data_IF_244278968011
#
_entry.id   IF_244278968011
#
_cell.length_a   1.000
_cell.length_b   1.000
_cell.length_c   1.000
_cell.angle_alpha   90.00
_cell.angle_beta   90.00
_cell.angle_gamma   90.00
#
_symmetry.space_group_name_H-M   'P 1'
#
loop_
_entity.id
_entity.type
_entity.pdbx_description
1 polymer ?
#
# COMPACT_ATOMS: atom_id res chain seq x y z
N UNK A 1 -16.49 -5.39 4.55
CA UNK A 1 -17.43 -6.85 5.15
C UNK A 1 -18.25 -5.74 5.97
N UNK A 2 -19.74 -6.30 5.56
CA UNK A 2 -20.75 -5.70 6.87
C UNK A 2 -20.59 -6.31 7.59
N UNK A 3 -20.42 -5.20 8.39
CA UNK A 3 -20.46 -5.68 10.21
C UNK A 3 -21.85 -5.72 10.94
N UNK A 4 -22.61 -6.92 11.18
CA UNK A 4 -23.66 -7.19 11.24
C UNK A 4 -24.10 -7.13 12.62
N UNK A 5 -23.27 -6.75 13.41
CA UNK A 5 -23.82 -6.23 14.62
C UNK A 5 -23.53 -4.71 14.56
N UNK A 6 -23.81 -3.98 13.90
CA UNK A 6 -23.19 -2.21 14.12
C UNK A 6 -24.29 -1.76 14.07
N UNK A 7 -25.12 -1.23 14.94
CA UNK A 7 -25.95 0.08 14.60
C UNK A 7 -25.78 1.56 14.17
N UNK A 8 -24.95 1.47 13.75
CA UNK A 8 -24.37 3.08 13.73
C UNK A 8 -23.59 2.84 11.88
N UNK A 9 -23.69 3.89 10.96
CA UNK A 9 -22.78 3.83 10.42
C UNK A 9 -21.34 4.95 11.11
N UNK A 10 -20.79 4.03 11.04
CA UNK A 10 -19.32 5.35 11.66
C UNK A 10 -18.62 5.45 10.28
N UNK A 11 -18.45 7.16 9.82
CA UNK A 11 -17.06 8.04 9.17
C UNK A 11 -16.57 7.83 9.76
N UNK A 12 -14.81 6.89 9.72
CA UNK A 12 -13.65 7.79 10.09
C UNK A 12 -13.02 8.03 9.14
N UNK A 13 -12.12 9.24 9.31
CA UNK A 13 -11.23 9.99 7.99
C UNK A 13 -11.63 11.34 8.34
N UNK A 14 -10.20 11.89 7.62
CA UNK A 14 -10.43 13.55 7.09
C UNK A 14 -10.51 13.73 5.70
N UNK A 15 -11.24 14.42 5.66
CA UNK A 15 -12.23 14.79 4.38
C UNK A 15 -10.94 15.37 3.63
N UNK A 16 -10.41 15.34 2.49
CA UNK A 16 -9.13 16.29 1.56
C UNK A 16 -10.00 17.35 1.10
N UNK A 17 -9.17 18.47 1.25
CA UNK A 17 -9.15 19.73 1.17
C UNK A 17 -9.77 19.95 -1.02
N UNK A 18 -10.90 20.74 -1.11
CA UNK A 18 -11.27 20.90 -2.25
C UNK A 18 -10.66 21.59 -3.46
N UNK A 19 -9.08 20.77 -3.36
CA UNK A 19 -8.24 22.33 -3.92
C UNK A 19 -7.69 21.26 -5.42
N UNK A 20 -7.66 22.45 -6.72
CA UNK A 20 -7.34 21.90 -7.96
C UNK A 20 -5.52 22.34 -7.92
N UNK A 21 -5.04 23.49 -7.48
CA UNK A 21 -3.77 23.51 -7.09
C UNK A 21 -3.04 23.43 -5.64
N UNK A 22 -1.29 23.21 -5.85
CA UNK A 22 -0.85 22.88 -4.73
C UNK A 22 -0.85 24.46 -4.06
N UNK A 23 -0.80 24.20 -3.00
CA UNK A 23 -0.30 25.45 -1.94
C UNK A 23 0.75 26.14 -2.00
N UNK A 24 -0.02 27.73 -2.09
CA UNK A 24 0.98 28.66 -2.20
C UNK A 24 2.63 28.17 -1.27
N UNK A 25 2.48 28.09 -0.18
CA UNK A 25 3.91 27.36 0.75
C UNK A 25 4.50 25.98 0.19
N UNK A 26 3.89 25.66 -0.68
CA UNK A 26 4.20 24.01 -1.68
C UNK A 26 4.67 24.68 -3.16
N UNK A 27 5.68 25.40 -3.12
CA UNK A 27 6.05 25.84 -4.60
C UNK A 27 7.79 24.87 -5.06
N UNK A 28 6.96 23.87 -5.02
CA UNK A 28 8.13 22.88 -5.69
C UNK A 28 7.71 22.26 -6.92
N UNK A 29 9.08 21.73 -7.77
CA UNK A 29 9.62 21.35 -8.83
C UNK A 29 8.56 20.20 -9.33
N UNK A 30 7.90 19.71 -10.76
CA UNK A 30 6.94 18.78 -10.37
C UNK A 30 8.31 17.75 -10.62
N UNK A 31 9.45 18.01 -11.49
CA UNK A 31 10.39 16.93 -11.80
C UNK A 31 11.27 16.73 -10.84
N UNK A 32 11.29 17.73 -9.59
CA UNK A 32 12.36 17.32 -8.63
C UNK A 32 11.24 16.26 -7.63
N UNK A 33 9.80 16.31 -7.79
CA UNK A 33 8.83 16.20 -6.97
C UNK A 33 8.98 14.68 -7.50
N UNK A 34 8.80 14.33 -9.17
CA UNK A 34 9.00 13.21 -9.73
C UNK A 34 10.35 12.43 -8.66
N UNK A 35 11.46 12.77 -9.37
CA UNK A 35 12.96 12.20 -8.69
C UNK A 35 12.81 11.95 -7.71
N UNK A 36 11.97 12.48 -6.49
CA UNK A 36 12.74 12.48 -4.80
C UNK A 36 11.52 10.87 -5.02
N UNK A 37 10.38 10.81 -5.74
CA UNK A 37 9.66 9.76 -5.27
C UNK A 37 10.20 8.44 -6.00
N UNK A 38 10.95 8.67 -7.01
CA UNK A 38 11.79 7.48 -7.42
C UNK A 38 12.67 7.17 -6.75
N UNK A 39 13.79 8.07 -5.71
CA UNK A 39 14.59 7.89 -4.78
C UNK A 39 14.17 6.82 -3.67
N UNK A 40 12.91 7.52 -3.06
CA UNK A 40 12.17 6.90 -2.60
C UNK A 40 12.08 5.46 -2.11
N UNK A 41 11.48 5.00 -3.42
CA UNK A 41 11.21 3.77 -4.06
C UNK A 41 12.06 2.90 -3.92
N UNK A 42 13.40 3.22 -4.74
CA UNK A 42 14.86 2.49 -4.05
C UNK A 42 15.46 2.59 -3.20
N UNK A 43 15.15 3.45 -2.32
CA UNK A 43 15.31 3.38 -0.64
C UNK A 43 14.25 2.34 -0.16
N UNK A 44 13.39 1.70 -1.04
CA UNK A 44 12.69 0.19 -0.09
C UNK A 44 11.25 0.66 0.48
N UNK A 45 10.93 2.42 0.48
CA UNK A 45 9.89 2.54 0.46
C UNK A 45 8.62 2.17 -0.19
N UNK A 46 7.29 2.14 0.72
CA UNK A 46 5.99 1.83 -0.49
C UNK A 46 5.69 2.96 -0.78
N UNK A 47 4.37 2.96 -1.93
CA UNK A 47 3.70 4.38 -2.36
C UNK A 47 3.13 4.95 -1.52
N UNK A 48 2.51 3.90 -0.20
CA UNK A 48 2.14 5.21 1.02
C UNK A 48 2.84 5.64 1.64
N UNK A 49 4.34 5.44 2.27
CA UNK A 49 5.27 5.68 2.74
C UNK A 49 6.02 6.70 1.92
N UNK A 50 6.21 6.61 0.91
CA UNK A 50 6.52 7.90 -0.23
C UNK A 50 5.56 8.62 0.25
N UNK A 51 4.32 8.97 -0.23
CA UNK A 51 3.25 9.86 -0.02
C UNK A 51 3.39 10.27 1.44
N UNK A 52 3.48 9.75 2.41
CA UNK A 52 3.59 10.61 3.61
C UNK A 52 4.87 10.91 4.07
N UNK A 53 6.31 10.36 3.64
CA UNK A 53 7.54 11.34 3.79
C UNK A 53 7.92 12.45 2.62
N UNK A 54 7.01 12.80 1.27
CA UNK A 54 7.13 13.66 0.78
C UNK A 54 5.91 14.58 1.23
N UNK A 55 4.94 14.08 2.46
CA UNK A 55 4.40 15.22 2.88
C UNK A 55 5.09 15.84 4.23
N UNK A 56 6.01 14.92 4.99
CA UNK A 56 6.72 15.50 6.37
C UNK A 56 7.85 15.81 6.24
N UNK A 57 8.95 15.33 5.32
CA UNK A 57 9.98 15.58 4.76
C UNK A 57 9.88 16.69 3.64
N UNK A 58 9.46 16.24 2.78
CA UNK A 58 9.05 16.96 1.56
C UNK A 58 10.74 17.11 0.35
N UNK A 59 10.48 17.86 -0.25
CA UNK A 59 11.78 18.29 -1.14
C UNK A 59 12.20 19.15 -1.10
N UNK A 60 14.12 18.98 -0.91
CA UNK A 60 14.77 20.01 0.00
C UNK A 60 14.19 20.50 1.09
N UNK A 61 13.32 19.97 1.86
CA UNK A 61 12.84 20.55 2.88
C UNK A 61 11.36 21.27 2.77
N UNK A 62 10.90 21.37 2.07
CA UNK A 62 9.45 22.04 1.16
C UNK A 62 8.60 21.06 1.34
N UNK A 63 7.78 21.00 2.41
CA UNK A 63 6.67 20.21 2.02
C UNK A 63 6.02 20.01 1.10
N UNK A 64 5.89 18.47 0.00
CA UNK A 64 4.47 17.96 -0.60
C UNK A 64 3.64 17.91 -0.10
N UNK A 65 2.08 18.28 0.11
CA UNK A 65 1.10 17.74 0.99
C UNK A 65 0.25 16.66 -0.09
N UNK A 66 0.40 17.26 -1.16
CA UNK A 66 -0.18 16.18 -2.49
C UNK A 66 0.43 15.75 -3.78
N UNK A 67 1.26 15.23 -4.09
CA UNK A 67 1.81 14.63 -5.16
C UNK A 67 0.96 14.99 -6.31
N UNK A 68 0.25 14.46 -6.13
CA UNK A 68 -1.35 14.60 -7.65
C UNK A 68 -1.33 16.39 -7.92
N UNK A 69 -1.11 17.36 -6.95
CA UNK A 69 -1.41 18.19 -7.15
C UNK A 69 -0.65 18.97 -7.82
N UNK A 70 1.15 18.32 -7.08
CA UNK A 70 2.13 19.04 -7.54
C UNK A 70 2.77 18.64 -8.57
N UNK A 71 2.59 17.16 -9.07
CA UNK A 71 3.04 16.93 -10.39
C UNK A 71 1.60 16.12 -11.23
N UNK A 72 0.34 16.52 -11.06
CA UNK A 72 -0.61 15.44 -11.97
C UNK A 72 -0.77 14.52 -12.31
N UNK A 73 0.41 14.03 -11.38
CA UNK A 73 0.00 12.21 -11.20
C UNK A 73 -0.06 11.82 -9.97
N UNK A 74 -0.45 10.37 -10.50
CA UNK A 74 -0.13 9.82 -8.87
C UNK A 74 1.72 9.00 -8.63
N UNK A 75 1.42 8.53 -7.16
CA UNK A 75 2.70 7.64 -6.99
C UNK A 75 2.80 6.75 -7.77
N UNK A 76 1.58 6.10 -8.00
CA UNK A 76 2.06 4.55 -8.37
C UNK A 76 1.51 4.82 -9.96
N UNK A 77 1.69 5.85 -10.33
CA UNK A 77 2.16 5.98 -12.13
C UNK A 77 3.25 6.66 -12.21
N UNK A 78 3.90 7.36 -11.29
CA UNK A 78 5.29 7.88 -11.78
C UNK A 78 6.19 6.86 -11.81
N UNK A 79 5.94 5.76 -10.38
CA UNK A 79 6.60 4.73 -10.30
C UNK A 79 6.76 3.94 -11.38
N UNK A 80 5.24 3.41 -12.21
CA UNK A 80 5.41 2.77 -13.34
C UNK A 80 6.05 3.59 -14.53
N UNK A 81 5.69 4.97 -14.84
CA UNK A 81 6.68 5.27 -15.87
C UNK A 81 8.23 5.39 -15.52
N UNK A 82 9.11 5.11 -14.61
CA UNK A 82 10.17 5.25 -14.22
C UNK A 82 10.73 3.67 -14.07
N UNK A 83 9.25 1.99 -14.01
CA UNK A 83 10.03 0.82 -13.68
C UNK A 83 10.33 0.47 -12.38
N UNK A 84 9.70 1.04 -11.84
CA UNK A 84 10.35 1.48 -10.50
C UNK A 84 8.82 0.70 -9.81
N UNK A 85 8.08 0.36 -10.13
CA UNK A 85 6.68 -0.50 -9.74
C UNK A 85 7.01 -1.69 -9.01
N UNK A 86 6.20 -1.75 -7.78
CA UNK A 86 6.41 -2.85 -6.68
C UNK A 86 5.63 -4.04 -7.41
N UNK A 87 6.21 -5.17 -7.68
CA UNK A 87 5.54 -6.71 -8.70
C UNK A 87 4.43 -6.78 -7.97
N UNK A 88 3.76 -6.70 -6.58
CA UNK A 88 2.68 -7.05 -5.99
C UNK A 88 2.12 -5.81 -5.34
N UNK A 89 1.00 -5.45 -5.53
CA UNK A 89 0.34 -4.27 -5.00
C UNK A 89 0.25 -4.21 -3.27
N UNK A 90 0.99 -3.16 -3.07
CA UNK A 90 0.78 -2.87 -1.57
C UNK A 90 0.06 -3.79 -0.67
N UNK A 91 -1.15 -3.41 -0.64
CA UNK A 91 -2.29 -4.20 -0.01
C UNK A 91 -2.13 -5.34 0.26
N UNK A 92 -2.00 -6.17 -0.84
CA UNK A 92 -2.05 -7.32 -0.81
C UNK A 92 -0.31 -8.19 -0.43
N UNK A 93 0.88 -7.45 -0.51
CA UNK A 93 1.79 -7.37 0.16
C UNK A 93 1.59 -7.69 1.42
N UNK A 94 1.27 -6.23 2.59
CA UNK A 94 0.89 -5.98 3.52
C UNK A 94 0.01 -7.47 4.60
N UNK A 95 -0.51 -7.37 3.33
CA UNK A 95 -1.94 -9.19 3.89
C UNK A 95 -1.05 -10.16 4.07
N UNK A 96 0.27 -10.68 2.74
CA UNK A 96 0.75 -11.90 2.71
C UNK A 96 1.98 -11.80 4.12
N UNK A 97 2.86 -10.85 3.92
CA UNK A 97 3.79 -10.63 5.43
C UNK A 97 2.83 -10.69 6.66
N UNK A 98 1.74 -10.47 7.01
CA UNK A 98 1.06 -10.55 7.77
C UNK A 98 0.47 -11.99 8.37
N UNK A 99 0.02 -13.21 6.78
CA UNK A 99 -0.29 -14.35 7.14
C UNK A 99 1.11 -15.20 7.24
N UNK A 100 2.48 -14.78 6.54
CA UNK A 100 3.60 -15.52 7.00
C UNK A 100 3.90 -15.29 8.22
N UNK A 101 3.98 -13.97 9.15
CA UNK A 101 4.03 -13.72 10.54
C UNK A 101 3.24 -14.47 11.44
N UNK A 102 1.52 -14.97 11.23
CA UNK A 102 1.06 -15.63 11.98
C UNK A 102 1.40 -17.10 11.64
N UNK A 103 1.74 -17.61 10.56
CA UNK A 103 2.20 -18.70 10.24
C UNK A 103 3.23 -19.34 10.90
N UNK A 104 4.24 -18.52 11.11
CA UNK A 104 5.24 -18.72 11.76
C UNK A 104 4.93 -18.57 13.20
N UNK A 105 4.13 -17.91 13.75
CA UNK A 105 3.87 -17.84 15.09
C UNK A 105 2.98 -19.13 15.37
N UNK A 106 2.24 -19.91 14.67
CA UNK A 106 1.30 -21.19 14.62
C UNK A 106 2.32 -22.18 15.04
N UNK A 107 3.49 -22.60 13.97
CA UNK A 107 4.29 -23.34 14.31
C UNK A 107 4.78 -23.40 15.51
N UNK A 108 5.44 -22.32 16.22
CA UNK A 108 5.91 -22.05 17.78
C UNK A 108 5.09 -22.23 18.74
N UNK A 109 3.47 -21.96 18.19
CA UNK A 109 1.99 -21.96 18.96
C UNK A 109 0.79 -22.80 18.45
N UNK A 110 0.94 -23.99 18.15
CA UNK A 110 -0.08 -24.73 17.04
C UNK A 110 -1.50 -24.48 18.44
N UNK A 111 -1.43 -24.22 19.43
CA UNK A 111 -2.87 -24.77 20.30
C UNK A 111 -3.36 -23.44 20.27
N UNK A 112 -3.11 -22.02 19.67
CA UNK A 112 -3.69 -20.84 19.83
C UNK A 112 -4.60 -20.35 19.21
N UNK A 113 -5.36 -20.98 19.30
CA UNK A 113 -6.81 -20.48 18.62
C UNK A 113 -7.53 -19.50 17.91
N UNK A 114 -6.83 -18.50 18.69
CA UNK A 114 -7.09 -17.05 17.98
C UNK A 114 -6.17 -16.59 17.18
N UNK A 115 -4.93 -16.84 17.14
CA UNK A 115 -4.27 -16.99 15.96
C UNK A 115 -4.61 -17.33 14.88
N UNK A 116 -4.96 -18.88 15.12
CA UNK A 116 -5.42 -19.34 14.07
C UNK A 116 -6.44 -19.28 13.21
N UNK A 117 -7.17 -18.44 13.64
CA UNK A 117 -8.62 -17.80 13.57
C UNK A 117 -8.46 -16.74 12.78
N UNK A 118 -7.44 -15.93 13.02
CA UNK A 118 -6.48 -14.47 12.38
C UNK A 118 -6.18 -14.88 11.13
N UNK A 119 -5.31 -15.93 11.05
CA UNK A 119 -4.99 -16.55 9.72
C UNK A 119 -5.73 -16.62 8.76
N UNK A 120 -6.44 -17.88 9.42
CA UNK A 120 -7.59 -18.35 8.26
C UNK A 120 -8.39 -16.74 7.37
N UNK A 121 -8.71 -15.69 8.98
CA UNK A 121 -9.42 -14.56 7.71
C UNK A 121 -8.54 -13.69 7.27
N UNK A 122 -7.16 -13.74 7.39
CA UNK A 122 -6.22 -12.80 6.64
C UNK A 122 -5.93 -13.68 5.34
N UNK A 123 -5.94 -15.01 5.14
CA UNK A 123 -5.56 -15.93 4.38
C UNK A 123 -6.77 -15.88 2.98
N UNK A 124 -8.12 -15.37 3.75
CA UNK A 124 -9.76 -15.42 3.56
C UNK A 124 -9.27 -13.99 2.64
N UNK A 125 -8.82 -12.98 3.36
CA UNK A 125 -8.91 -11.29 2.24
C UNK A 125 -7.83 -11.63 1.33
N UNK A 126 -6.47 -11.99 1.33
CA UNK A 126 -5.73 -12.74 0.03
C UNK A 126 -6.35 -12.93 -1.02
N UNK A 127 -7.21 -14.09 -0.94
CA UNK A 127 -7.46 -15.07 -1.84
C UNK A 127 -8.40 -13.76 -2.63
N UNK A 128 -9.55 -12.99 -2.71
CA UNK A 128 -10.18 -11.99 -2.88
C UNK A 128 -9.46 -10.68 -3.43
N UNK A 129 -8.26 -10.57 -2.74
CA UNK A 129 -7.72 -9.76 -3.62
C UNK A 129 -6.89 -10.11 -5.03
N UNK A 130 -6.59 -11.29 -4.18
CA UNK A 130 -5.91 -12.19 -6.03
C UNK A 130 -7.02 -12.29 -6.91
N UNK A 131 -8.38 -12.73 -6.92
CA UNK A 131 -9.21 -12.44 -7.60
C UNK A 131 -9.31 -11.12 -8.44
N UNK A 132 -9.31 -10.34 -7.28
CA UNK A 132 -9.43 -8.83 -7.40
C UNK A 132 -8.31 -8.30 -8.82
N UNK A 133 -7.22 -8.96 -8.36
CA UNK A 133 -5.85 -7.96 -9.00
C UNK A 133 -5.47 -9.12 -10.48
N UNK A 134 -6.44 -10.74 -10.43
CA UNK A 134 -5.96 -11.23 -11.47
C UNK A 134 -6.31 -10.58 -12.70
N UNK A 135 -5.52 -11.20 -13.56
CA UNK A 135 -5.54 -10.33 -14.99
C UNK A 135 -5.00 -8.78 -15.08
N UNK A 136 -5.01 -7.99 -14.17
CA UNK A 136 -4.27 -6.67 -14.42
C UNK A 136 -3.08 -6.34 -13.48
N UNK A 137 -3.06 -6.31 -12.70
CA UNK A 137 -2.08 -5.93 -12.04
C UNK A 137 -1.31 -7.57 -11.54
N UNK A 138 -1.47 -8.48 -11.41
CA UNK A 138 -1.34 -9.63 -11.31
C UNK A 138 -1.02 -10.74 -12.54
N UNK A 139 -1.02 -11.91 -12.89
CA UNK A 139 -0.62 -12.89 -13.67
C UNK A 139 -1.87 -13.33 -13.92
N UNK A 140 -2.31 -13.90 -14.83
CA UNK A 140 -3.97 -14.64 -14.90
C UNK A 140 -4.36 -16.43 -14.03
N UNK A 141 -2.87 -16.84 -14.03
CA UNK A 141 -2.65 -17.49 -13.43
C UNK A 141 -1.77 -17.76 -11.72
N UNK A 142 -2.02 -16.54 -11.52
CA UNK A 142 -1.19 -16.28 -9.78
C UNK A 142 -2.19 -17.12 -8.79
N UNK A 143 -1.72 -18.07 -7.85
CA UNK A 143 -2.24 -18.68 -7.13
C UNK A 143 -1.61 -18.55 -5.99
N UNK A 144 -2.25 -17.57 -4.83
CA UNK A 144 -1.57 -18.06 -3.59
C UNK A 144 -1.57 -18.94 -2.87
N UNK A 145 0.05 -19.60 -2.20
CA UNK A 145 0.46 -20.35 -1.33
C UNK A 145 1.37 -19.58 -0.02
N UNK A 146 1.82 -20.39 0.70
CA UNK A 146 2.42 -19.93 1.90
C UNK A 146 3.75 -19.35 1.58
N UNK A 147 4.13 -20.63 0.74
CA UNK A 147 5.86 -20.79 -0.16
C UNK A 147 6.25 -19.42 -1.23
N UNK A 148 4.99 -19.51 -1.83
CA UNK A 148 5.23 -18.17 -2.87
C UNK A 148 4.95 -16.59 -2.31
N UNK A 149 4.42 -16.45 -1.23
CA UNK A 149 3.87 -15.39 -0.72
C UNK A 149 5.45 -15.22 0.08
N UNK A 150 6.23 -16.21 0.94
CA UNK A 150 7.93 -16.38 1.15
C UNK A 150 8.60 -15.72 0.17
N UNK A 151 8.59 -16.28 -0.81
CA UNK A 151 9.49 -16.31 -1.88
C UNK A 151 9.33 -14.38 -2.66
N UNK A 152 8.13 -14.07 -2.49
CA UNK A 152 7.76 -12.71 -3.12
C UNK A 152 7.96 -11.37 -1.99
N UNK A 153 7.97 -12.07 -0.85
CA UNK A 153 8.65 -10.78 0.00
C UNK A 153 9.60 -10.65 0.85
#
# INVERSE_FOLDING_TARGET
MARMHTRRRGSSGSDRPAADDPPEWSDVDAEAVEDRVVELAEAGHSPSEIGLKLRDEGVDGTPVPDVSLATGKKVTEILAEHDAEPEIPEDLRNLMERAVRLQEHMDENPTDYQNKRALQNTQSKIRRLVDYYRGDELDADFTYSYDTAKELL
#
